data_IF_814740256991
#
_entry.id   IF_814740256991
#
_cell.length_a   1.000
_cell.length_b   1.000
_cell.length_c   1.000
_cell.angle_alpha   90.00
_cell.angle_beta   90.00
_cell.angle_gamma   90.00
#
_symmetry.space_group_name_H-M   'P 1'
#
loop_
_entity.id
_entity.type
_entity.pdbx_description
1 polymer ?
#
# COMPACT_ATOMS: atom_id res chain seq x y z
N UNK A 1 -11.36 11.65 -0.15
CA UNK A 1 -11.32 10.24 0.28
C UNK A 1 -12.22 9.64 0.90
N UNK A 2 -12.68 8.83 0.97
CA UNK A 2 -13.92 8.34 1.49
C UNK A 2 -13.31 6.86 2.11
N UNK A 3 -13.86 6.26 3.26
CA UNK A 3 -13.83 4.89 3.81
C UNK A 3 -14.85 4.34 3.56
N UNK A 4 -14.46 3.25 3.53
CA UNK A 4 -15.52 2.16 3.79
C UNK A 4 -14.98 0.78 4.77
N UNK A 5 -15.69 0.10 5.47
CA UNK A 5 -15.65 -1.05 6.36
C UNK A 5 -16.28 -2.63 5.07
N UNK A 6 -15.04 -3.20 5.38
CA UNK A 6 -15.60 -4.57 4.58
C UNK A 6 -15.25 -5.69 5.72
N UNK A 7 -16.48 -6.45 5.49
CA UNK A 7 -16.11 -7.62 6.42
C UNK A 7 -15.35 -8.83 5.61
N UNK A 8 -14.16 -9.37 6.45
CA UNK A 8 -13.19 -9.74 5.19
C UNK A 8 -13.14 -11.58 6.20
N UNK A 9 -13.16 -12.32 5.19
CA UNK A 9 -13.02 -13.98 5.45
C UNK A 9 -11.90 -14.69 5.07
N UNK A 10 -10.99 -14.66 6.23
CA UNK A 10 -10.24 -16.07 5.86
C UNK A 10 -10.36 -16.94 4.72
N UNK A 11 -9.85 -17.60 3.85
CA UNK A 11 -10.18 -18.56 3.16
C UNK A 11 -10.10 -20.27 3.67
N UNK A 12 -10.17 -20.43 4.97
CA UNK A 12 -9.83 -21.58 5.61
C UNK A 12 -10.96 -22.10 6.67
N UNK A 13 -11.52 -23.11 6.37
CA UNK A 13 -12.60 -23.28 6.89
C UNK A 13 -12.86 -23.07 8.28
N UNK A 14 -11.99 -22.36 9.38
CA UNK A 14 -12.29 -22.10 10.58
C UNK A 14 -12.17 -20.35 10.77
N UNK A 15 -12.21 -19.78 9.74
CA UNK A 15 -12.08 -18.14 9.73
C UNK A 15 -12.92 -17.30 10.66
N UNK A 16 -12.65 -16.82 11.11
CA UNK A 16 -13.36 -15.97 11.69
C UNK A 16 -13.64 -14.72 11.05
N UNK A 17 -14.95 -13.92 10.67
CA UNK A 17 -15.28 -12.82 9.94
C UNK A 17 -14.65 -11.65 10.18
N UNK A 18 -13.97 -10.68 9.78
CA UNK A 18 -12.88 -9.66 10.33
C UNK A 18 -13.93 -8.87 9.52
N UNK A 19 -14.13 -7.04 10.14
CA UNK A 19 -14.21 -6.42 9.94
C UNK A 19 -13.02 -5.31 9.62
N UNK A 20 -12.72 -5.32 8.09
CA UNK A 20 -11.60 -4.82 7.68
C UNK A 20 -12.33 -3.34 7.07
N UNK A 21 -11.30 -2.47 7.25
CA UNK A 21 -11.27 -1.42 6.68
C UNK A 21 -10.04 -1.12 5.82
N UNK A 22 -10.93 -0.69 4.56
CA UNK A 22 -10.29 -0.21 3.56
C UNK A 22 -10.20 0.93 3.51
N UNK A 23 -8.99 1.89 2.55
CA UNK A 23 -9.55 2.96 2.23
C UNK A 23 -9.34 3.74 0.25
N UNK A 24 -10.64 4.06 0.12
CA UNK A 24 -10.66 4.80 -1.29
C UNK A 24 -9.79 6.05 -1.19
N UNK A 25 -9.24 6.73 -1.79
CA UNK A 25 -8.41 7.97 -1.84
C UNK A 25 -8.93 8.53 -3.20
N UNK A 26 -9.35 9.27 -3.78
CA UNK A 26 -9.57 10.39 -4.86
C UNK A 26 -8.57 11.39 -4.48
N UNK A 27 -7.80 11.62 -5.83
CA UNK A 27 -7.02 12.43 -5.94
C UNK A 27 -7.77 13.63 -7.00
N UNK A 28 -8.11 14.89 -6.95
CA UNK A 28 -8.81 15.76 -7.43
C UNK A 28 -8.08 16.35 -8.60
N UNK A 29 -6.98 16.92 -8.32
CA UNK A 29 -6.09 17.66 -9.01
C UNK A 29 -4.40 17.46 -9.27
N UNK A 30 -3.74 17.99 -10.05
CA UNK A 30 -2.27 17.39 -10.65
C UNK A 30 -1.75 18.65 -9.12
N UNK A 31 -0.70 18.15 -8.80
CA UNK A 31 0.17 19.23 -7.98
C UNK A 31 1.32 19.50 -8.98
N UNK A 32 2.41 20.21 -8.36
CA UNK A 32 3.88 20.33 -8.78
C UNK A 32 4.39 19.24 -8.37
N UNK A 33 4.39 18.30 -7.61
CA UNK A 33 4.71 17.03 -6.98
C UNK A 33 4.64 15.42 -7.82
N UNK A 34 3.43 15.84 -8.15
CA UNK A 34 2.97 14.93 -8.93
C UNK A 34 1.91 14.99 -9.83
N UNK A 35 1.66 14.04 -11.15
CA UNK A 35 0.88 14.24 -11.80
C UNK A 35 -0.25 12.95 -12.02
N UNK A 36 -1.76 13.47 -12.22
CA UNK A 36 -2.86 12.44 -12.18
C UNK A 36 -2.63 11.66 -13.64
N UNK A 37 -2.19 10.35 -13.13
CA UNK A 37 -2.54 9.07 -14.58
C UNK A 37 -2.38 8.34 -13.71
N UNK A 38 -2.68 7.15 -14.47
CA UNK A 38 -2.75 5.70 -13.82
C UNK A 38 -1.15 5.23 -14.05
N UNK A 39 -0.46 4.83 -13.26
CA UNK A 39 0.96 4.55 -12.91
C UNK A 39 1.05 2.95 -13.90
N UNK A 40 1.67 3.31 -14.97
CA UNK A 40 2.56 2.32 -15.80
C UNK A 40 2.70 0.87 -15.63
N UNK A 41 2.45 0.14 -15.97
CA UNK A 41 2.29 -1.64 -15.16
C UNK A 41 3.67 -2.21 -16.00
N UNK A 42 5.00 -2.76 -16.01
CA UNK A 42 5.60 -3.04 -17.21
C UNK A 42 5.70 -4.68 -17.60
N UNK A 43 6.03 -5.01 -18.29
CA UNK A 43 6.18 -6.34 -18.89
C UNK A 43 5.98 -7.84 -18.00
N UNK A 44 5.95 -7.54 -16.67
CA UNK A 44 6.00 -8.48 -15.95
C UNK A 44 4.56 -8.20 -15.06
N UNK A 45 3.89 -7.20 -15.15
CA UNK A 45 2.75 -7.20 -14.41
C UNK A 45 3.17 -5.89 -12.96
N UNK A 46 4.09 -6.08 -12.81
CA UNK A 46 4.49 -4.49 -11.80
C UNK A 46 4.69 -3.37 -12.31
N UNK A 47 4.22 -2.26 -10.88
CA UNK A 47 4.57 -1.25 -11.82
C UNK A 47 5.34 -0.69 -11.90
N UNK A 48 5.82 -0.18 -12.59
CA UNK A 48 7.28 0.16 -13.05
C UNK A 48 7.56 1.38 -12.12
N UNK A 49 8.93 0.92 -11.89
CA UNK A 49 10.07 1.79 -11.31
C UNK A 49 10.36 3.03 -11.81
N UNK A 50 10.25 3.75 -13.24
CA UNK A 50 11.55 4.58 -13.44
C UNK A 50 10.45 5.61 -12.73
N UNK A 51 11.39 6.95 -13.08
CA UNK A 51 11.46 8.29 -12.07
C UNK A 51 10.35 8.96 -12.79
N UNK A 52 9.58 8.49 -13.88
CA UNK A 52 8.40 9.27 -14.23
C UNK A 52 7.24 8.89 -13.59
N UNK A 53 7.52 7.36 -13.58
CA UNK A 53 6.39 6.65 -12.83
C UNK A 53 6.06 7.00 -11.56
N UNK A 54 7.07 7.33 -10.68
CA UNK A 54 7.21 7.48 -9.11
C UNK A 54 6.96 8.86 -9.24
N UNK A 55 6.08 9.88 -9.97
CA UNK A 55 5.32 10.91 -9.56
C UNK A 55 3.96 10.78 -10.23
N UNK A 56 4.23 10.04 -10.52
CA UNK A 56 2.20 9.33 -11.12
C UNK A 56 1.16 8.74 -10.05
N UNK A 57 0.01 9.22 -10.22
CA UNK A 57 -0.83 8.94 -8.99
C UNK A 57 -1.93 8.93 -9.59
N UNK A 58 -2.45 7.45 -9.32
CA UNK A 58 -3.70 7.01 -9.76
C UNK A 58 -4.93 8.06 -9.07
N UNK A 59 -5.91 8.70 -10.07
CA UNK A 59 -6.92 9.30 -9.52
C UNK A 59 -7.84 8.92 -9.02
N UNK A 60 -8.18 7.34 -8.56
CA UNK A 60 -8.68 6.62 -7.74
C UNK A 60 -7.93 5.62 -7.45
N UNK A 61 -7.58 5.33 -6.34
CA UNK A 61 -7.24 4.19 -6.12
C UNK A 61 -7.96 3.68 -4.51
N UNK A 62 -7.58 2.45 -4.12
CA UNK A 62 -8.40 1.92 -2.95
C UNK A 62 -6.61 1.24 -2.21
N UNK A 63 -6.60 1.59 -0.73
CA UNK A 63 -5.57 0.79 -0.21
C UNK A 63 -5.76 -0.20 0.72
N UNK A 64 -5.03 -1.52 0.47
CA UNK A 64 -5.27 -2.41 0.89
C UNK A 64 -5.67 -2.16 3.03
N UNK A 65 -6.30 -3.07 3.17
CA UNK A 65 -6.86 -3.54 4.64
C UNK A 65 -5.44 -3.45 5.69
N UNK A 66 -5.72 -3.39 6.92
CA UNK A 66 -4.58 -3.79 7.56
C UNK A 66 -3.49 -5.54 7.28
N UNK A 67 -4.87 -6.26 6.75
CA UNK A 67 -4.39 -7.80 6.88
C UNK A 67 -3.22 -8.14 5.60
N UNK A 68 -3.51 -6.59 4.38
CA UNK A 68 -2.64 -6.70 3.62
C UNK A 68 -1.41 -5.90 4.04
N UNK A 69 -1.02 -5.13 5.42
CA UNK A 69 0.23 -4.59 5.84
C UNK A 69 1.19 -5.70 6.05
N UNK A 70 2.32 -5.83 5.61
CA UNK A 70 3.29 -7.23 5.99
C UNK A 70 5.01 -6.33 6.28
N UNK A 71 5.23 -6.88 7.58
CA UNK A 71 6.77 -6.08 7.73
C UNK A 71 7.47 -7.15 7.04
N UNK A 72 8.15 -6.79 5.89
CA UNK A 72 9.10 -7.58 5.69
C UNK A 72 10.01 -8.11 6.74
N UNK A 73 9.95 -9.48 7.17
CA UNK A 73 10.87 -10.16 7.86
C UNK A 73 11.17 -10.90 7.14
N UNK A 74 11.84 -10.80 6.15
CA UNK A 74 13.12 -11.36 5.19
C UNK A 74 13.95 -10.97 5.76
N UNK A 75 14.54 -12.42 6.32
CA UNK A 75 16.32 -12.69 6.79
C UNK A 75 16.80 -11.92 6.53
N UNK A 76 17.43 -12.53 4.86
CA UNK A 76 18.09 -12.18 3.56
C UNK A 76 17.69 -10.54 2.87
N UNK A 77 17.30 -10.12 3.16
CA UNK A 77 16.88 -8.94 2.43
C UNK A 77 18.40 -7.99 2.18
N UNK A 78 18.58 -7.55 3.03
CA UNK A 78 20.97 -7.26 3.20
C UNK A 78 21.66 -8.16 2.11
N UNK A 79 20.92 -9.85 1.54
CA UNK A 79 21.78 -9.97 0.81
C UNK A 79 20.56 -10.12 -0.66
N UNK A 80 19.89 -9.29 -0.97
CA UNK A 80 19.13 -9.18 -2.19
C UNK A 80 20.00 -7.94 -2.85
N UNK A 81 20.33 -7.52 -3.84
CA UNK A 81 20.49 -6.11 -4.88
C UNK A 81 18.80 -5.33 -4.87
N UNK A 82 19.07 -4.25 -5.28
CA UNK A 82 17.40 -3.46 -5.22
C UNK A 82 16.59 -4.21 -5.80
N UNK A 83 16.69 -4.62 -7.35
CA UNK A 83 15.86 -5.36 -7.84
C UNK A 83 15.36 -6.43 -7.86
N UNK A 84 16.03 -7.34 -7.25
CA UNK A 84 15.36 -8.68 -6.31
C UNK A 84 14.84 -8.23 -5.29
N UNK A 85 14.67 -6.93 -4.25
CA UNK A 85 14.32 -6.74 -3.45
C UNK A 85 12.92 -6.48 -3.83
N UNK A 86 12.98 -5.65 -5.11
CA UNK A 86 11.58 -4.86 -5.41
C UNK A 86 10.67 -5.66 -5.45
N UNK A 87 11.25 -7.11 -6.77
CA UNK A 87 10.47 -7.95 -7.40
C UNK A 87 9.10 -9.00 -5.78
N UNK A 88 10.09 -8.89 -4.70
CA UNK A 88 9.90 -9.77 -3.94
C UNK A 88 8.84 -9.18 -3.35
N UNK A 89 8.38 -7.59 -3.09
CA UNK A 89 7.57 -6.80 -2.78
C UNK A 89 6.32 -7.02 -3.81
N UNK A 90 6.96 -6.34 -4.71
CA UNK A 90 5.94 -6.33 -6.13
C UNK A 90 5.36 -8.24 -6.61
N UNK A 91 5.37 -9.35 -6.23
CA UNK A 91 5.00 -10.18 -5.59
C UNK A 91 4.04 -10.51 -4.74
N UNK A 92 4.50 -10.00 -3.32
CA UNK A 92 3.38 -10.01 -2.75
C UNK A 92 2.10 -9.13 -3.47
N UNK A 93 1.98 -7.89 -3.87
CA UNK A 93 0.95 -7.28 -4.18
C UNK A 93 0.25 -7.80 -4.94
N UNK A 94 1.11 -8.72 -6.06
CA UNK A 94 0.33 -9.22 -7.02
C UNK A 94 -0.20 -10.53 -7.03
N UNK A 95 0.36 -10.81 -6.13
CA UNK A 95 -0.56 -12.59 -5.53
C UNK A 95 -1.51 -11.88 -4.32
N UNK A 96 -1.93 -10.75 -3.69
CA UNK A 96 -2.39 -10.50 -2.52
C UNK A 96 -4.05 -10.56 -3.42
N UNK A 97 -4.98 -10.65 -2.43
CA UNK A 97 -6.34 -10.43 -2.30
C UNK A 97 -7.25 -10.23 -1.41
N UNK A 98 -8.54 -9.71 -1.27
CA UNK A 98 -8.66 -9.33 -0.46
C UNK A 98 -10.51 -9.63 -1.02
N UNK A 99 -11.04 -10.62 0.13
CA UNK A 99 -12.36 -11.15 -0.07
C UNK A 99 -13.55 -10.42 0.98
N UNK A 100 -14.39 -9.73 0.16
CA UNK A 100 -15.77 -9.31 1.21
C UNK A 100 -16.89 -9.97 1.28
N UNK A 101 -17.10 -10.65 2.23
CA UNK A 101 -18.35 -11.51 2.25
C UNK A 101 -19.63 -10.27 2.52
N UNK A 102 -19.84 -10.38 1.67
CA UNK A 102 -21.16 -9.10 1.66
C UNK A 102 -22.60 -9.19 2.86
N UNK A 103 -22.75 -10.48 3.01
CA UNK A 103 -23.46 -11.03 4.09
C UNK A 103 -23.52 -11.45 5.40
N UNK A 104 -21.91 -11.45 5.61
CA UNK A 104 -21.52 -11.52 6.90
C UNK A 104 -21.78 -12.88 7.49
N UNK A 105 -22.03 -13.99 6.74
CA UNK A 105 -22.62 -15.01 6.61
C UNK A 105 -21.58 -16.38 6.61
N UNK A 106 -19.93 -15.81 6.44
CA UNK A 106 -19.22 -16.92 5.86
C UNK A 106 -19.59 -17.99 4.92
N UNK A 107 -20.09 -17.55 3.74
CA UNK A 107 -20.54 -17.90 2.71
C UNK A 107 -20.73 -17.07 1.55
N UNK A 108 -20.97 -17.86 0.14
CA UNK A 108 -20.75 -16.82 -0.86
C UNK A 108 -22.31 -16.52 -0.93
N UNK A 109 -22.47 -15.55 -1.68
CA UNK A 109 -21.45 -14.83 -2.13
C UNK A 109 -20.09 -14.26 -2.21
N UNK A 110 -19.06 -13.93 -2.63
CA UNK A 110 -17.84 -13.36 -2.19
C UNK A 110 -17.84 -12.35 -3.14
N UNK A 111 -17.13 -10.68 -2.65
CA UNK A 111 -16.37 -10.22 -3.46
C UNK A 111 -15.25 -10.48 -3.26
N UNK A 112 -14.48 -10.75 -4.57
CA UNK A 112 -13.24 -11.13 -4.73
C UNK A 112 -12.40 -9.32 -5.03
N UNK A 113 -11.23 -9.07 -4.46
CA UNK A 113 -10.67 -7.73 -4.84
C UNK A 113 -9.26 -8.39 -5.42
N UNK A 114 -8.91 -8.32 -6.45
CA UNK A 114 -7.34 -8.21 -6.69
C UNK A 114 -6.64 -7.16 -7.61
N UNK A 115 -5.73 -7.43 -8.59
CA UNK A 115 -5.00 -6.62 -9.23
C UNK A 115 -4.47 -5.72 -7.85
N UNK A 116 -4.09 -6.19 -6.82
CA UNK A 116 -3.13 -4.92 -5.87
C UNK A 116 -1.45 -4.67 -6.27
N UNK A 117 -1.21 -3.69 -6.44
CA UNK A 117 0.30 -3.68 -7.10
C UNK A 117 0.91 -2.75 -5.94
N UNK A 118 2.01 -2.55 -6.22
CA UNK A 118 3.28 -1.51 -5.36
C UNK A 118 2.53 -0.05 -5.63
N UNK A 119 2.24 0.65 -4.62
CA UNK A 119 2.31 2.49 -5.21
C UNK A 119 3.46 2.93 -5.18
N UNK A 120 3.21 4.03 -6.16
CA UNK A 120 3.72 4.76 -6.72
C UNK A 120 3.92 5.71 -5.34
N UNK A 121 5.58 6.35 -5.10
CA UNK A 121 6.12 7.10 -4.38
C UNK A 121 5.47 8.20 -4.27
N UNK A 122 4.88 8.73 -4.96
CA UNK A 122 3.90 9.50 -4.86
C UNK A 122 2.43 9.42 -3.91
N UNK A 123 2.31 8.25 -4.77
CA UNK A 123 1.19 7.55 -3.78
C UNK A 123 1.22 7.40 -2.54
N UNK A 124 2.34 6.78 -1.85
CA UNK A 124 2.48 6.55 -0.30
C UNK A 124 3.08 7.88 -0.22
N UNK A 125 3.17 9.04 -0.16
CA UNK A 125 3.69 10.65 0.36
C UNK A 125 1.98 10.91 0.57
N UNK A 126 1.03 10.48 -0.34
CA UNK A 126 -0.24 11.28 -0.42
C UNK A 126 -0.75 10.16 0.65
N UNK A 127 -0.72 9.10 1.03
CA UNK A 127 -1.32 8.52 2.04
C UNK A 127 -0.80 8.77 3.64
N UNK A 128 0.60 9.11 3.18
CA UNK A 128 1.34 9.30 4.65
C UNK A 128 0.88 10.93 5.17
N UNK A 129 0.46 11.79 3.99
CA UNK A 129 -0.09 13.58 4.46
C UNK A 129 -1.92 12.85 5.13
N UNK A 130 -2.29 12.32 4.14
CA UNK A 130 -3.90 12.14 4.75
C UNK A 130 -4.38 10.99 6.05
N UNK A 131 -3.23 10.68 6.53
CA UNK A 131 -3.29 10.49 7.48
C UNK A 131 -3.33 10.58 9.00
N UNK A 132 -3.84 10.12 9.79
CA UNK A 132 -3.60 11.33 11.13
C UNK A 132 -2.22 11.11 11.75
N UNK A 133 -2.16 12.10 12.39
CA UNK A 133 -0.89 13.02 12.98
C UNK A 133 -1.00 14.05 14.14
N UNK A 134 -0.16 14.20 14.85
CA UNK A 134 -0.20 15.24 15.97
C UNK A 134 -0.87 16.72 14.82
N UNK A 135 -1.85 17.00 15.23
CA UNK A 135 -2.49 18.62 15.06
C UNK A 135 -3.64 18.31 13.73
N UNK A 136 -4.10 17.09 13.48
CA UNK A 136 -5.02 16.69 12.86
C UNK A 136 -6.43 16.75 13.51
N UNK A 137 -6.80 17.41 13.52
CA UNK A 137 -8.17 16.89 14.41
C UNK A 137 -9.20 16.09 13.39
N UNK A 138 -9.34 15.93 12.32
CA UNK A 138 -10.07 15.25 11.93
C UNK A 138 -9.30 14.31 10.50
N UNK A 139 -8.31 13.14 10.78
CA UNK A 139 -7.78 12.65 9.84
C UNK A 139 -8.27 12.23 8.64
N UNK A 140 -8.48 12.65 7.47
CA UNK A 140 -9.01 12.03 6.29
C UNK A 140 -8.91 10.21 6.31
N UNK A 141 -7.97 9.32 7.02
CA UNK A 141 -7.78 8.03 6.88
C UNK A 141 -7.22 7.73 8.32
N UNK A 142 -7.89 6.60 8.99
CA UNK A 142 -6.72 6.29 10.15
C UNK A 142 -5.43 5.35 10.13
N UNK A 143 -4.96 5.79 11.09
CA UNK A 143 -3.05 6.01 11.14
C UNK A 143 -3.09 4.34 10.25
N UNK A 144 -2.67 3.83 9.03
CA UNK A 144 -2.23 3.06 7.90
C UNK A 144 -0.69 3.22 7.97
N UNK A 145 -0.19 3.55 8.04
CA UNK A 145 1.82 3.80 7.86
C UNK A 145 2.00 3.92 9.05
N UNK A 146 2.35 3.22 9.44
CA UNK A 146 3.72 3.21 11.22
C UNK A 146 4.34 2.52 11.14
N UNK A 147 5.39 1.88 10.04
CA UNK A 147 6.75 1.40 9.75
C UNK A 147 7.18 2.74 9.47
N UNK A 148 8.71 2.89 9.52
CA UNK A 148 9.60 3.46 8.76
C UNK A 148 9.48 4.14 7.81
N UNK A 149 9.76 3.17 6.80
CA UNK A 149 9.49 2.63 5.27
C UNK A 149 8.64 2.05 5.15
N UNK A 150 7.82 2.16 3.58
CA UNK A 150 7.59 1.84 2.65
C UNK A 150 7.85 1.56 1.41
N UNK A 151 7.99 0.06 0.70
CA UNK A 151 8.63 0.05 -0.42
C UNK A 151 7.21 0.43 -1.35
N UNK A 152 7.66 1.55 -2.33
CA UNK A 152 6.97 1.63 -3.21
C UNK A 152 7.59 1.23 -4.49
N UNK A 153 6.88 1.15 -5.98
CA UNK A 153 7.94 0.79 -7.12
C UNK A 153 9.13 1.12 -7.33
N UNK A 154 9.38 2.64 -6.74
CA UNK A 154 11.08 3.22 -7.03
C UNK A 154 11.66 2.81 -6.13
N UNK A 155 11.41 1.82 -4.70
CA UNK A 155 12.34 1.83 -3.82
C UNK A 155 11.53 2.34 -2.15
N UNK A 156 12.32 2.14 -1.14
CA UNK A 156 11.78 2.32 0.37
C UNK A 156 11.43 4.05 -0.08
N UNK A 157 10.24 4.34 0.46
CA UNK A 157 10.01 5.46 0.92
C UNK A 157 9.65 5.39 2.54
N UNK A 158 10.48 7.04 3.18
CA UNK A 158 10.87 7.27 4.34
C UNK A 158 9.60 7.59 4.76
N UNK A 159 8.94 7.29 5.81
CA UNK A 159 7.47 8.03 6.61
C UNK A 159 8.06 9.01 7.38
N UNK A 160 7.72 9.90 7.63
CA UNK A 160 8.21 11.31 8.24
C UNK A 160 7.35 11.23 9.67
N UNK A 161 5.85 10.88 9.60
CA UNK A 161 5.03 10.80 10.67
C UNK A 161 4.92 9.52 11.69
N UNK A 162 5.87 8.57 11.47
CA UNK A 162 6.33 7.62 12.27
C UNK A 162 7.16 8.13 13.42
N UNK A 163 6.23 8.38 14.93
CA UNK A 163 7.23 8.47 15.75
C UNK A 163 8.36 7.29 16.45
N UNK A 164 8.61 6.68 15.73
CA UNK A 164 9.73 5.66 16.29
C UNK A 164 11.11 6.58 16.07
N UNK A 165 12.02 5.87 16.57
CA UNK A 165 13.30 6.64 16.48
C UNK A 165 14.07 6.08 15.31
N UNK A 166 13.16 6.31 14.25
CA UNK A 166 13.34 5.87 12.66
C UNK A 166 13.98 7.22 12.32
N UNK A 167 15.51 7.03 11.52
CA UNK A 167 15.66 8.41 10.59
C UNK A 167 15.87 7.85 9.57
N UNK A 168 15.41 9.34 8.68
CA UNK A 168 15.99 8.57 7.07
C UNK A 168 17.35 8.32 6.79
N UNK A 169 17.16 7.54 6.42
CA UNK A 169 18.72 6.90 5.98
C UNK A 169 19.33 7.62 4.60
N UNK A 170 20.34 7.82 4.17
CA UNK A 170 21.03 8.48 3.52
C UNK A 170 21.36 7.39 2.12
N UNK A 171 21.33 6.53 2.31
CA UNK A 171 20.91 5.35 1.01
C UNK A 171 20.07 4.44 1.34
N UNK A 172 18.51 5.20 0.82
CA UNK A 172 17.43 3.98 1.25
C UNK A 172 16.97 2.75 0.96
N UNK A 173 17.90 2.05 -0.27
CA UNK A 173 18.39 0.70 -0.43
C UNK A 173 18.64 0.24 0.68
N UNK A 174 19.35 0.80 1.25
CA UNK A 174 20.62 0.38 2.90
C UNK A 174 19.46 -0.09 3.92
N UNK A 175 18.03 -0.21 4.04
CA UNK A 175 17.24 -0.12 4.91
C UNK A 175 16.75 -1.92 4.76
N UNK A 176 16.84 -2.43 5.87
CA UNK A 176 16.76 -3.49 6.64
C UNK A 176 14.95 -3.75 6.49
N UNK A 177 14.88 -2.68 7.31
CA UNK A 177 13.11 -2.45 7.98
C UNK A 177 12.06 -1.75 6.54
N UNK A 178 11.51 -2.91 5.80
CA UNK A 178 10.87 -1.87 5.08
C UNK A 178 9.44 -2.54 5.35
N UNK A 179 8.27 -1.60 5.78
CA UNK A 179 6.46 -2.64 4.75
C UNK A 179 6.72 -2.32 4.16
N UNK A 180 5.46 -3.04 3.74
CA UNK A 180 4.36 -3.36 2.16
C UNK A 180 2.89 -2.48 2.61
N UNK A 181 2.66 -1.37 2.02
CA UNK A 181 1.06 -1.69 1.92
C UNK A 181 0.54 -1.51 -0.02
N UNK A 182 0.09 -2.85 0.13
CA UNK A 182 -0.70 -2.73 -1.49
C UNK A 182 -1.56 -1.42 -2.08
N UNK A 183 -1.88 -1.20 -3.03
CA UNK A 183 -2.53 -0.51 -3.40
C UNK A 183 -3.67 -1.10 -4.66
N UNK A 184 -4.87 -0.63 -5.44
CA UNK A 184 -4.90 -0.77 -6.36
C UNK A 184 -6.07 0.29 -7.58
N UNK A 185 -6.27 0.18 -8.42
CA UNK A 185 -6.75 0.76 -9.17
C UNK A 185 -8.42 0.92 -8.69
N UNK A 186 -9.05 1.92 -8.34
CA UNK A 186 -10.09 1.95 -8.15
C UNK A 186 -11.51 1.95 -9.26
N UNK A 187 -11.02 1.79 -10.48
CA UNK A 187 -11.88 1.91 -11.56
C UNK A 187 -11.59 1.09 -13.05
#
# INVERSE_FOLDING_TARGET
SGGGSYKWTMSTPNCETHNVRNYKVRVMATSQDYTLARPNIDEYGYTAGDDNNAKLVSPSFVIASRLGAVLSTYSNLDELNSHEKLVVFADHCKNYVEVDDINDDGQAPYTVYDNWRLPTEAELKIIMELQGGDGVDAPAIDFLLNGGYYMSASGPVYNPKNNSDVSEADDKWSVSDVAIRCVRDAY
#
